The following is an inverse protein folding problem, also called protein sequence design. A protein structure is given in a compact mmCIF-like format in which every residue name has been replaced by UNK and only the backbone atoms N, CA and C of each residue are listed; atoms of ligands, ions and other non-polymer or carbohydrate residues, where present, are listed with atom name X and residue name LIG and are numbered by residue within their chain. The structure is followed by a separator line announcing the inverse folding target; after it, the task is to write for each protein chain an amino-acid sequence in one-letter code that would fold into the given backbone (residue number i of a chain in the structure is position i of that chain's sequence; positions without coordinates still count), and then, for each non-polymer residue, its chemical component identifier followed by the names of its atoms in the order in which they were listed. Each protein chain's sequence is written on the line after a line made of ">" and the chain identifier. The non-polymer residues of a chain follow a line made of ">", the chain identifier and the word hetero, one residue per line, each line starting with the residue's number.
data_IF_244811307423
#
_entry.id   IF_244811307423
#
_cell.length_a   1.000
_cell.length_b   1.000
_cell.length_c   1.000
_cell.angle_alpha   90.00
_cell.angle_beta   90.00
_cell.angle_gamma   90.00
#
_symmetry.space_group_name_H-M   'P 1'
#
loop_
_entity.id
_entity.type
_entity.pdbx_description
1 polymer ?
#
# COMPACT_ATOMS: atom_id res chain seq x y z
N UNK A 1 -11.59 -16.53 -40.35
CA UNK A 1 -11.79 -15.87 -38.72
C UNK A 1 -10.36 -16.27 -38.43
N UNK A 2 -9.47 -15.02 -38.55
CA UNK A 2 -7.97 -15.20 -38.35
C UNK A 2 -7.71 -15.25 -36.92
N UNK A 3 -7.20 -16.73 -35.92
CA UNK A 3 -6.95 -16.32 -34.86
C UNK A 3 -6.17 -15.46 -34.55
N UNK A 4 -6.17 -14.72 -33.60
CA UNK A 4 -5.23 -13.74 -32.89
C UNK A 4 -4.09 -14.72 -31.99
N UNK A 5 -3.39 -15.15 -32.18
CA UNK A 5 -2.74 -15.35 -30.81
C UNK A 5 -2.83 -14.88 -29.77
N UNK A 6 -3.40 -15.88 -27.92
CA UNK A 6 -3.10 -15.17 -27.08
C UNK A 6 -2.08 -14.18 -26.68
N UNK A 7 -3.16 -12.74 -26.10
CA UNK A 7 -2.06 -11.97 -25.71
C UNK A 7 -1.72 -12.10 -23.91
N UNK A 8 -0.46 -13.41 -24.59
CA UNK A 8 0.51 -13.15 -22.73
C UNK A 8 0.12 -11.96 -22.05
N UNK A 9 -0.07 -12.29 -20.98
CA UNK A 9 0.11 -11.05 -19.57
C UNK A 9 1.08 -10.63 -19.67
N UNK A 10 2.10 -9.60 -20.99
CA UNK A 10 3.59 -9.30 -21.00
C UNK A 10 3.99 -8.83 -19.20
N UNK A 11 4.64 -9.59 -18.77
CA UNK A 11 5.23 -8.92 -17.95
C UNK A 11 5.51 -7.85 -17.77
N UNK A 12 5.06 -6.72 -17.73
CA UNK A 12 4.41 -5.19 -18.07
C UNK A 12 5.92 -4.18 -17.02
N UNK A 13 6.74 -5.11 -16.09
CA UNK A 13 7.25 -4.09 -15.52
C UNK A 13 8.80 -5.34 -15.34
N UNK A 14 10.24 -4.76 -15.92
CA UNK A 14 11.18 -5.30 -15.64
C UNK A 14 11.83 -5.63 -14.32
N UNK A 15 12.35 -6.91 -14.34
CA UNK A 15 12.90 -6.85 -12.89
C UNK A 15 13.56 -5.73 -12.19
N UNK A 16 14.33 -4.98 -12.85
CA UNK A 16 14.81 -3.94 -12.40
C UNK A 16 14.05 -2.94 -12.10
N UNK A 17 12.74 -2.86 -12.84
CA UNK A 17 11.90 -1.87 -12.30
C UNK A 17 11.26 -2.43 -11.31
N UNK A 18 10.73 -3.52 -10.77
CA UNK A 18 10.34 -4.45 -9.98
C UNK A 18 11.14 -3.83 -8.59
N UNK A 19 12.53 -4.15 -8.81
CA UNK A 19 13.24 -3.90 -7.35
C UNK A 19 12.88 -2.35 -7.04
N UNK A 20 13.51 -1.30 -7.90
CA UNK A 20 13.46 -0.18 -7.84
C UNK A 20 11.94 0.35 -7.15
N UNK A 21 10.63 -0.24 -7.92
CA UNK A 21 9.48 -0.22 -7.21
C UNK A 21 9.48 -0.30 -5.84
N UNK A 22 9.81 -2.21 -5.09
CA UNK A 22 9.47 -2.43 -4.26
C UNK A 22 10.58 -1.29 -2.89
N UNK A 23 12.02 -1.14 -3.31
CA UNK A 23 12.76 0.33 -3.02
C UNK A 23 12.06 1.55 -2.74
N UNK A 24 11.13 2.11 -3.33
CA UNK A 24 10.61 2.94 -3.93
C UNK A 24 9.22 2.90 -2.69
N UNK A 25 8.32 1.66 -2.09
CA UNK A 25 7.22 1.67 -1.31
C UNK A 25 8.24 1.80 0.04
N UNK A 26 9.67 1.33 0.20
CA UNK A 26 9.76 0.54 1.41
C UNK A 26 10.14 1.95 2.45
N UNK A 27 10.99 2.76 1.50
CA UNK A 27 11.75 4.06 2.02
C UNK A 27 12.13 4.41 3.68
N UNK A 28 12.85 3.05 4.24
CA UNK A 28 12.67 2.89 5.65
C UNK A 28 13.73 4.53 6.60
N UNK A 29 14.34 4.87 6.02
CA UNK A 29 15.16 5.98 6.34
C UNK A 29 14.37 7.38 6.81
N UNK A 30 13.11 7.45 5.51
CA UNK A 30 11.83 9.17 6.17
C UNK A 30 11.61 8.39 7.08
N UNK A 31 10.77 7.32 7.37
CA UNK A 31 10.33 7.03 8.20
C UNK A 31 11.00 7.36 9.41
N UNK A 32 12.07 6.66 9.40
CA UNK A 32 12.96 6.44 10.96
C UNK A 32 13.58 7.85 11.08
N UNK A 33 13.66 8.85 9.96
CA UNK A 33 13.87 10.33 10.50
C UNK A 33 12.79 11.12 11.48
N UNK A 34 11.68 10.55 10.53
CA UNK A 34 10.01 11.12 11.04
C UNK A 34 9.85 11.05 13.22
N UNK A 35 10.39 9.97 13.30
CA UNK A 35 9.96 9.03 14.13
C UNK A 35 10.93 8.76 15.11
N UNK A 36 12.51 9.44 14.61
CA UNK A 36 13.57 9.06 15.55
C UNK A 36 13.19 9.88 17.15
N UNK A 37 12.59 11.05 17.24
CA UNK A 37 12.48 11.34 18.10
C UNK A 37 11.58 10.82 19.25
N UNK A 38 10.38 9.96 18.81
CA UNK A 38 9.68 9.11 19.59
C UNK A 38 10.56 8.59 20.19
N UNK A 39 11.10 7.67 19.28
CA UNK A 39 12.08 5.89 19.90
C UNK A 39 12.84 6.87 20.38
N UNK A 40 13.86 7.96 20.27
CA UNK A 40 14.68 8.18 21.63
C UNK A 40 13.97 8.43 22.92
N UNK A 41 12.90 9.01 23.18
CA UNK A 41 11.83 8.83 23.98
C UNK A 41 11.68 7.89 24.88
N UNK A 42 10.75 7.26 24.41
CA UNK A 42 10.56 5.76 24.77
C UNK A 42 11.55 4.88 25.11
N UNK A 43 12.83 4.67 24.56
CA UNK A 43 14.26 3.45 24.87
C UNK A 43 15.20 4.05 25.04
N UNK A 44 15.57 5.21 24.19
CA UNK A 44 16.85 5.98 24.27
C UNK A 44 17.57 5.48 23.01
N UNK A 45 19.07 5.98 23.17
CA UNK A 45 19.65 5.56 21.98
C UNK A 45 20.07 3.94 21.72
N UNK A 46 20.25 3.19 22.74
CA UNK A 46 20.65 1.59 22.44
C UNK A 46 18.63 0.77 22.03
N UNK A 47 17.97 1.23 22.21
CA UNK A 47 16.90 1.27 21.57
C UNK A 47 16.59 0.76 20.12
N UNK A 48 17.32 2.44 19.67
CA UNK A 48 17.33 2.67 18.23
C UNK A 48 18.26 1.66 17.39
N UNK A 49 19.58 0.92 17.48
CA UNK A 49 20.50 0.30 17.10
C UNK A 49 20.20 -1.27 17.49
N UNK A 50 19.65 -1.83 18.46
CA UNK A 50 18.92 -3.07 18.99
C UNK A 50 17.65 -3.63 17.98
N UNK A 51 16.72 -2.04 17.90
CA UNK A 51 15.56 -2.34 17.21
C UNK A 51 15.81 -2.40 15.86
N UNK A 52 16.44 -1.97 14.99
CA UNK A 52 17.05 -2.32 13.79
C UNK A 52 17.35 -3.80 13.33
N UNK A 53 18.69 -4.30 14.50
CA UNK A 53 19.13 -5.69 13.63
C UNK A 53 17.70 -6.43 14.04
N UNK A 54 16.94 -6.33 15.31
CA UNK A 54 15.79 -7.48 15.37
C UNK A 54 14.58 -7.08 13.99
N UNK A 55 14.56 -6.44 13.98
CA UNK A 55 13.61 -5.91 12.50
C UNK A 55 13.92 -6.50 11.40
N UNK A 56 15.21 -6.10 11.64
CA UNK A 56 15.48 -6.78 9.95
C UNK A 56 15.93 -8.04 9.66
N UNK A 57 16.31 -9.05 10.83
CA UNK A 57 16.13 -10.38 11.04
C UNK A 57 15.05 -10.93 10.98
N UNK A 58 13.55 -10.32 11.19
CA UNK A 58 12.28 -10.61 11.44
C UNK A 58 11.76 -10.31 10.19
N UNK A 59 11.69 -9.11 9.79
CA UNK A 59 11.64 -9.08 7.93
C UNK A 59 12.26 -9.87 6.79
N UNK A 60 13.48 -10.32 7.09
CA UNK A 60 14.26 -10.93 6.18
C UNK A 60 13.38 -12.58 6.10
N UNK A 61 13.06 -12.63 7.25
CA UNK A 61 12.61 -14.13 7.18
C UNK A 61 10.93 -14.10 6.88
N UNK A 62 10.18 -13.06 6.86
CA UNK A 62 8.88 -13.36 6.01
C UNK A 62 8.94 -12.68 4.64
N UNK A 63 10.03 -12.04 4.33
CA UNK A 63 10.48 -11.90 2.84
C UNK A 63 10.57 -13.07 2.14
N UNK A 64 11.64 -13.98 2.75
CA UNK A 64 11.84 -15.48 2.54
C UNK A 64 11.01 -16.19 1.78
N UNK A 65 9.71 -16.38 3.23
CA UNK A 65 8.55 -17.24 3.23
C UNK A 65 7.64 -16.47 1.93
N UNK A 66 7.72 -15.36 1.72
CA UNK A 66 6.75 -14.72 0.87
C UNK A 66 7.43 -14.78 -0.74
N UNK A 67 8.98 -14.86 -0.58
CA UNK A 67 9.03 -15.28 -1.46
C UNK A 67 8.85 -16.80 -2.14
N UNK A 68 8.87 -17.46 -1.54
CA UNK A 68 8.79 -18.92 -1.90
C UNK A 68 7.45 -18.81 -2.12
N UNK A 69 6.25 -18.54 -1.81
CA UNK A 69 4.54 -18.46 -2.00
C UNK A 69 4.75 -18.03 -3.02
N UNK A 70 5.51 -16.92 -3.80
CA UNK A 70 5.31 -15.85 -4.56
C UNK A 70 6.02 -17.10 -5.83
N UNK A 71 6.94 -17.87 -5.91
CA UNK A 71 7.55 -18.63 -6.93
C UNK A 71 6.30 -19.40 -7.47
N UNK A 72 5.77 -20.32 -6.01
CA UNK A 72 4.87 -21.58 -6.35
C UNK A 72 3.38 -21.18 -6.87
N UNK A 73 3.26 -19.92 -6.06
CA UNK A 73 1.65 -19.39 -6.45
C UNK A 73 1.74 -18.11 -7.19
N UNK A 74 2.03 -18.23 -8.63
CA UNK A 74 2.34 -17.03 -8.90
C UNK A 74 0.89 -16.21 -9.27
N UNK A 75 0.34 -15.67 -8.35
CA UNK A 75 -1.06 -14.57 -8.41
C UNK A 75 -1.29 -13.64 -8.64
N UNK A 76 -2.21 -12.68 -9.65
CA UNK A 76 -2.28 -11.53 -9.57
C UNK A 76 -2.77 -10.74 -8.48
N UNK A 77 -3.34 -11.10 -7.32
CA UNK A 77 -4.20 -11.07 -6.13
C UNK A 77 -3.33 -10.91 -5.03
N UNK A 78 -1.58 -11.30 -5.05
CA UNK A 78 -1.12 -11.19 -3.82
C UNK A 78 -1.56 -12.32 -3.02
N UNK A 79 -0.88 -11.23 -1.50
CA UNK A 79 -1.09 -12.32 -0.29
C UNK A 79 -3.09 -13.19 0.15
N UNK A 80 -3.92 -12.05 -0.44
CA UNK A 80 -5.29 -12.65 0.08
C UNK A 80 -5.85 -13.84 -1.07
N UNK A 81 -5.02 -14.05 -2.14
CA UNK A 81 -5.20 -15.31 -3.10
C UNK A 81 -4.30 -16.41 -2.46
N UNK A 82 -2.87 -15.98 -2.00
CA UNK A 82 -2.50 -17.28 -1.60
C UNK A 82 -2.78 -17.79 -0.22
N UNK A 83 -3.22 -16.69 0.69
CA UNK A 83 -4.27 -17.14 1.78
C UNK A 83 -5.60 -17.90 1.35
N UNK A 84 -6.07 -18.08 0.34
CA UNK A 84 -7.24 -18.85 0.20
C UNK A 84 -6.94 -19.88 -0.25
N UNK A 85 -5.84 -20.49 -1.00
CA UNK A 85 -4.92 -21.14 -1.39
C UNK A 85 -4.70 -22.62 -0.22
N UNK A 86 -4.26 -22.04 0.44
CA UNK A 86 -3.26 -22.79 1.52
C UNK A 86 -4.30 -22.74 2.64
N UNK A 87 -5.80 -22.00 2.63
CA UNK A 87 -6.87 -22.29 4.20
C UNK A 87 -7.05 -23.71 3.69
N UNK A 88 -7.95 -24.50 5.01
CA UNK A 88 -8.47 -25.28 4.67
C UNK A 88 -9.81 -25.06 4.39
N UNK A 89 -10.60 -25.80 3.57
CA UNK A 89 -12.03 -25.04 2.87
C UNK A 89 -12.69 -25.09 3.84
N UNK A 90 -12.90 -25.51 5.18
CA UNK A 90 -13.97 -24.81 6.25
C UNK A 90 -13.73 -23.18 6.72
N UNK A 91 -12.48 -22.47 6.45
CA UNK A 91 -11.89 -21.61 6.78
C UNK A 91 -11.30 -20.49 5.88
N UNK A 92 -11.44 -20.80 4.49
CA UNK A 92 -10.73 -20.38 3.32
C UNK A 92 -10.92 -19.24 3.10
N UNK A 93 -12.58 -19.15 2.91
CA UNK A 93 -13.36 -17.70 2.72
C UNK A 93 -12.58 -16.22 3.59
N UNK A 94 -12.63 -16.88 4.96
CA UNK A 94 -12.75 -16.09 6.38
C UNK A 94 -11.26 -15.32 6.32
N UNK A 95 -10.45 -16.83 6.13
CA UNK A 95 -8.72 -16.06 6.35
C UNK A 95 -8.56 -15.32 5.00
N UNK A 96 -8.79 -15.75 4.07
CA UNK A 96 -8.81 -14.79 2.62
C UNK A 96 -9.71 -13.21 2.44
N UNK A 97 -10.43 -13.55 3.05
CA UNK A 97 -11.20 -12.29 3.58
C UNK A 97 -10.64 -11.42 4.09
N UNK A 98 -9.92 -11.61 5.77
CA UNK A 98 -9.63 -10.87 6.67
C UNK A 98 -8.10 -10.45 6.10
N UNK A 99 -7.40 -11.25 5.64
CA UNK A 99 -6.05 -11.29 4.38
C UNK A 99 -6.41 -10.22 3.97
N UNK A 100 -7.20 -9.89 2.73
CA UNK A 100 -7.24 -8.91 1.90
C UNK A 100 -7.45 -7.90 2.16
N UNK A 101 -8.70 -8.39 3.43
CA UNK A 101 -9.03 -6.42 3.80
C UNK A 101 -8.08 -6.15 4.73
N UNK A 102 -7.52 -6.83 5.69
CA UNK A 102 -6.45 -6.25 6.53
C UNK A 102 -5.17 -5.36 5.71
N UNK A 103 -4.69 -6.11 4.50
CA UNK A 103 -3.65 -5.47 3.52
C UNK A 103 -4.49 -4.02 2.95
N UNK A 104 -5.76 -4.04 2.64
CA UNK A 104 -6.33 -3.10 2.75
C UNK A 104 -5.93 -1.69 3.04
N UNK A 105 -6.65 -1.94 4.73
CA UNK A 105 -5.98 -1.07 5.59
C UNK A 105 -4.69 -0.62 5.62
N UNK A 106 -3.74 -2.01 5.36
CA UNK A 106 -2.62 -1.42 5.41
C UNK A 106 -1.65 0.02 4.85
N UNK A 107 -2.14 -0.60 3.77
CA UNK A 107 -1.77 0.03 2.75
C UNK A 107 -2.32 1.73 2.94
N UNK A 108 -3.99 2.24 3.46
CA UNK A 108 -4.51 2.89 3.58
C UNK A 108 -3.66 3.85 4.47
N UNK A 109 -3.60 3.39 6.27
CA UNK A 109 -2.84 3.67 7.22
C UNK A 109 -1.38 4.06 6.57
N UNK A 110 -0.68 3.49 6.23
CA UNK A 110 0.25 3.78 5.53
C UNK A 110 0.83 5.07 4.84
N UNK A 111 -0.25 5.20 3.98
CA UNK A 111 -0.33 6.38 2.75
C UNK A 111 -1.20 7.32 3.75
N UNK A 112 -2.11 7.31 4.90
CA UNK A 112 -2.29 8.64 6.07
C UNK A 112 -1.25 8.77 6.51
N UNK A 113 -0.51 8.15 7.06
CA UNK A 113 0.28 7.98 7.74
C UNK A 113 1.74 8.92 7.61
N UNK A 114 2.26 8.12 6.30
CA UNK A 114 3.05 9.43 5.49
C UNK A 114 2.55 10.34 4.48
N UNK A 115 1.54 10.76 4.54
CA UNK A 115 0.96 12.36 3.91
C UNK A 115 0.80 13.27 5.16
N UNK A 116 0.57 13.05 6.58
CA UNK A 116 0.81 13.62 7.88
C UNK A 116 2.43 13.73 8.36
N UNK A 117 3.31 12.74 7.73
CA UNK A 117 4.39 13.19 8.18
C UNK A 117 5.17 14.21 7.12
N UNK A 118 4.35 14.23 6.06
CA UNK A 118 5.13 15.08 4.85
C UNK A 118 4.71 16.60 5.15
N UNK A 119 3.67 16.46 5.77
CA UNK A 119 2.59 17.75 5.98
C UNK A 119 3.43 18.18 7.41
N UNK A 120 4.08 17.45 8.25
CA UNK A 120 4.47 18.02 9.79
C UNK A 120 5.87 18.93 8.53
N UNK A 121 6.56 17.56 7.95
CA UNK A 121 7.40 18.11 7.77
C UNK A 121 7.74 19.74 6.75
N UNK A 122 6.98 19.54 6.02
CA UNK A 122 7.01 20.86 5.29
C UNK A 122 6.71 22.05 6.22
N UNK A 123 5.75 21.69 7.43
CA UNK A 123 5.53 22.92 8.43
C UNK A 123 6.69 23.39 9.59
N UNK A 124 7.54 22.21 9.53
CA UNK A 124 8.68 22.98 10.51
C UNK A 124 9.73 23.27 9.86
N UNK A 125 9.81 23.08 8.33
CA UNK A 125 10.55 23.42 7.15
C UNK A 125 10.42 25.30 7.21
N UNK A 126 8.88 25.58 7.05
CA UNK A 126 8.24 26.85 6.84
C UNK A 126 8.59 27.81 8.45
N UNK A 127 8.39 26.95 9.08
CA UNK A 127 8.92 27.58 10.77
C UNK A 127 10.00 27.69 10.76
N UNK A 128 11.59 27.17 10.66
CA UNK A 128 12.47 27.51 10.00
C UNK A 128 13.13 28.63 9.41
N UNK A 129 12.35 29.29 8.43
CA UNK A 129 12.71 30.23 7.46
C UNK A 129 11.93 31.35 7.95
N UNK A 130 10.66 31.37 8.48
CA UNK A 130 10.13 32.56 8.97
C UNK A 130 9.76 32.41 10.73
N UNK A 131 10.41 33.26 10.97
CA UNK A 131 10.83 33.61 12.76
C UNK A 131 9.55 33.62 13.39
N UNK A 132 8.71 34.46 13.17
CA UNK A 132 7.32 34.79 13.63
C UNK A 132 6.14 34.05 13.19
N UNK A 133 6.32 32.57 12.87
CA UNK A 133 5.27 31.73 11.97
C UNK A 133 5.01 30.13 13.01
N UNK A 134 4.22 30.21 14.13
CA UNK A 134 4.17 28.76 15.00
C UNK A 134 3.10 28.45 14.12
N UNK A 135 3.57 26.90 13.58
CA UNK A 135 2.67 26.23 13.08
C UNK A 135 1.35 25.34 14.12
N UNK A 136 0.02 26.02 13.78
CA UNK A 136 -1.09 25.41 14.31
C UNK A 136 -1.65 24.08 13.70
N UNK A 137 -2.09 23.20 14.15
CA UNK A 137 -2.94 22.16 13.34
C UNK A 137 -3.82 22.07 12.43
N UNK A 138 -4.64 23.43 12.22
CA UNK A 138 -5.27 23.86 11.05
C UNK A 138 -4.26 23.72 9.62
N UNK A 139 -3.20 24.42 10.08
CA UNK A 139 -1.89 24.48 9.17
C UNK A 139 -1.84 23.03 8.62
N UNK A 140 -1.68 21.99 9.27
CA UNK A 140 -0.71 20.65 9.23
C UNK A 140 -2.57 20.11 8.13
N UNK A 141 -3.31 20.26 8.42
CA UNK A 141 -4.43 19.91 8.03
C UNK A 141 -4.72 20.24 6.47
N UNK A 142 -4.24 21.85 6.01
CA UNK A 142 -4.60 21.84 5.01
C UNK A 142 -3.34 21.79 4.13
N UNK A 143 -2.84 21.60 4.36
CA UNK A 143 -1.54 21.05 3.85
C UNK A 143 -1.70 19.53 3.34
N UNK A 144 -1.73 18.42 4.36
CA UNK A 144 -2.24 17.16 4.05
C UNK A 144 -3.52 16.73 3.21
N UNK A 145 -4.44 17.36 3.31
CA UNK A 145 -5.51 17.61 2.01
C UNK A 145 -4.64 18.43 0.68
N UNK A 146 -3.80 19.44 0.99
CA UNK A 146 -3.13 19.04 -0.61
C UNK A 146 -2.58 18.31 -0.82
N UNK A 147 -1.64 17.57 -0.17
CA UNK A 147 -0.80 16.70 -1.02
C UNK A 147 -1.75 15.37 -1.39
N UNK A 148 -2.79 14.78 -0.38
CA UNK A 148 -3.90 13.77 -0.79
C UNK A 148 -4.70 14.45 -1.71
N UNK A 149 -4.85 15.45 -2.59
CA UNK A 149 -5.64 15.41 -3.34
C UNK A 149 -4.53 15.85 -4.81
N UNK A 150 -3.41 16.38 -4.63
CA UNK A 150 -2.65 15.81 -5.89
C UNK A 150 -1.94 14.94 -5.85
N UNK A 151 -2.01 13.93 -4.88
CA UNK A 151 -1.77 12.22 -5.43
C UNK A 151 -2.69 11.77 -6.23
N UNK A 152 -3.35 11.84 -5.87
CA UNK A 152 -5.15 11.60 -6.93
C UNK A 152 -5.25 12.03 -8.14
N UNK A 153 -4.46 12.98 -8.45
CA UNK A 153 -4.87 14.16 -10.09
C UNK A 153 -3.48 13.17 -10.30
N UNK A 154 -2.84 13.46 -10.10
CA UNK A 154 -1.58 12.54 -10.41
C UNK A 154 -2.31 10.88 -10.69
N UNK A 155 -2.13 10.05 -9.77
CA UNK A 155 -3.26 8.94 -10.61
C UNK A 155 -4.23 8.96 -11.06
N UNK A 156 -4.68 9.98 -11.39
CA UNK A 156 -6.06 9.63 -11.97
C UNK A 156 -5.23 10.14 -13.92
N UNK A 157 -4.67 11.32 -13.85
CA UNK A 157 -3.55 11.47 -14.90
C UNK A 157 -2.59 11.06 -15.89
N UNK A 158 -2.00 10.78 -14.97
CA UNK A 158 -0.37 10.93 -15.00
C UNK A 158 0.33 9.50 -15.35
N UNK A 159 -0.30 8.25 -14.31
CA UNK A 159 0.19 7.09 -14.20
C UNK A 159 0.45 6.31 -15.83
N UNK A 160 -0.99 6.29 -16.12
CA UNK A 160 -0.82 6.11 -17.76
C UNK A 160 0.63 6.71 -18.76
N UNK A 161 0.71 7.55 -18.60
CA UNK A 161 2.11 8.04 -19.16
C UNK A 161 3.48 8.26 -19.13
N UNK A 162 3.90 7.96 -17.78
CA UNK A 162 5.06 8.07 -17.08
C UNK A 162 5.71 6.66 -16.38
N UNK A 163 5.57 5.85 -16.32
CA UNK A 163 6.49 4.79 -15.78
C UNK A 163 7.28 5.12 -15.30
N UNK A 164 7.97 5.64 -16.30
CA UNK A 164 9.60 6.04 -15.67
C UNK A 164 9.65 6.36 -14.32
N UNK A 165 8.97 7.63 -13.82
CA UNK A 165 8.90 8.39 -12.77
C UNK A 165 9.35 7.36 -11.15
N UNK A 166 9.12 5.79 -11.25
CA UNK A 166 10.03 5.20 -10.29
C UNK A 166 11.30 4.89 -10.35
N UNK A 167 11.60 5.01 -11.99
CA UNK A 167 13.21 4.36 -12.12
C UNK A 167 13.76 5.66 -11.43
N UNK A 168 13.71 6.68 -12.01
CA UNK A 168 14.02 8.03 -11.69
C UNK A 168 14.21 8.21 -10.03
N UNK A 169 12.97 7.94 -9.85
CA UNK A 169 12.81 7.82 -7.83
C UNK A 169 13.90 6.82 -6.87
N UNK A 170 13.98 5.43 -7.67
CA UNK A 170 15.07 4.74 -7.13
C UNK A 170 16.71 5.32 -7.53
N UNK A 171 16.73 6.39 -8.16
CA UNK A 171 18.23 6.54 -8.33
C UNK A 171 18.50 7.88 -7.49
N UNK A 172 17.38 9.06 -7.54
CA UNK A 172 16.80 10.18 -6.42
C UNK A 172 17.58 9.39 -5.55
N UNK A 173 17.25 8.60 -5.05
CA UNK A 173 16.76 8.28 -2.89
C UNK A 173 17.90 7.64 -2.61
N UNK A 174 19.12 7.35 -3.19
CA UNK A 174 20.54 6.92 -2.51
C UNK A 174 21.13 8.04 -1.94
N UNK A 175 20.58 9.39 -2.82
CA UNK A 175 21.08 10.54 -2.32
C UNK A 175 20.99 11.02 -0.38
N UNK A 176 19.70 11.16 -0.29
CA UNK A 176 19.64 11.19 1.11
C UNK A 176 20.85 10.25 2.24
N UNK A 177 20.81 8.88 1.95
CA UNK A 177 21.15 8.06 2.55
C UNK A 177 22.63 8.48 2.73
N UNK A 178 23.19 9.06 1.29
CA UNK A 178 24.78 9.69 1.78
C UNK A 178 25.03 10.58 2.07
N UNK A 179 23.96 11.47 2.24
CA UNK A 179 23.77 12.91 2.90
C UNK A 179 23.67 12.78 4.18
N UNK A 180 22.74 11.90 4.65
CA UNK A 180 22.54 11.65 6.17
C UNK A 180 24.22 10.98 6.80
N UNK A 181 24.68 10.33 6.19
CA UNK A 181 26.00 9.65 6.76
C UNK A 181 27.25 11.19 7.39
N UNK A 182 26.57 12.65 6.24
CA UNK A 182 27.56 13.14 6.48
C UNK A 182 27.36 14.25 7.81
N UNK A 183 26.57 13.45 8.55
CA UNK A 183 25.67 14.14 9.90
C UNK A 183 25.54 15.16 10.20
N UNK A 184 24.40 15.36 10.67
CA UNK A 184 23.51 16.70 11.42
C UNK A 184 24.91 18.05 11.67
N UNK A 185 25.83 18.62 11.03
CA UNK A 185 26.82 19.18 11.00
C UNK A 185 26.44 20.49 10.60
N UNK A 186 25.48 20.81 9.88
CA UNK A 186 25.27 22.34 9.20
C UNK A 186 23.41 22.22 9.38
N UNK A 187 22.89 23.37 9.73
CA UNK A 187 21.86 23.86 9.53
C UNK A 187 20.95 23.59 7.58
N UNK A 188 22.17 24.46 7.07
CA UNK A 188 21.74 24.45 5.62
C UNK A 188 21.61 22.58 5.33
N UNK A 189 22.70 21.71 5.68
CA UNK A 189 21.78 20.22 5.49
C UNK A 189 21.13 19.87 5.53
N UNK A 190 20.73 20.11 6.81
CA UNK A 190 19.11 19.26 7.64
C UNK A 190 17.96 19.92 6.84
N UNK A 191 18.14 21.45 6.14
CA UNK A 191 17.04 21.74 5.27
C UNK A 191 16.58 21.61 3.81
N UNK A 192 18.47 20.94 3.49
CA UNK A 192 18.24 20.36 1.90
C UNK A 192 17.39 18.82 2.14
N UNK A 193 18.35 17.96 3.11
CA UNK A 193 17.74 16.42 3.74
C UNK A 193 16.03 16.49 4.19
N UNK A 194 15.14 17.38 4.56
CA UNK A 194 13.92 18.08 4.82
C UNK A 194 13.48 18.11 3.69
N UNK A 195 14.37 19.00 3.00
CA UNK A 195 13.40 19.34 1.45
C UNK A 195 13.15 17.54 0.75
N UNK A 196 14.23 17.53 0.33
CA UNK A 196 14.06 15.95 -0.24
C UNK A 196 13.27 15.24 0.64
N UNK A 197 13.51 14.77 1.62
CA UNK A 197 12.11 14.06 2.29
C UNK A 197 10.70 14.09 1.98
N UNK A 198 10.69 15.52 1.77
CA UNK A 198 9.45 15.55 1.45
C UNK A 198 8.49 15.68 -0.12
N UNK A 199 9.71 15.23 -1.15
CA UNK A 199 9.61 14.95 -2.08
C UNK A 199 9.96 13.76 -2.28
N UNK A 200 10.46 12.47 -1.45
CA UNK A 200 10.41 11.64 -1.57
C UNK A 200 9.01 10.77 -1.12
N UNK A 201 8.50 11.47 0.13
CA UNK A 201 7.40 11.10 0.88
C UNK A 201 5.78 11.41 -0.38
N UNK A 202 6.10 12.57 -1.09
CA UNK A 202 4.98 12.41 -2.21
C UNK A 202 5.24 11.03 -3.38
N UNK A 203 6.07 10.38 -3.81
CA UNK A 203 6.26 9.16 -4.14
C UNK A 203 5.74 8.56 -3.52
N UNK A 204 5.81 7.90 -2.21
CA UNK A 204 4.96 6.63 -1.74
C UNK A 204 3.62 7.28 -1.50
N UNK A 205 3.34 8.38 -1.17
CA UNK A 205 1.99 9.05 -1.00
C UNK A 205 1.23 8.36 -2.26
N UNK A 206 1.66 8.54 -3.60
CA UNK A 206 1.51 8.09 -4.92
C UNK A 206 1.38 6.59 -4.75
N UNK A 207 2.19 6.29 -5.03
CA UNK A 207 2.32 4.74 -4.67
C UNK A 207 1.33 4.10 -4.13
N UNK A 208 1.00 4.28 -2.90
CA UNK A 208 0.54 3.93 -1.37
C UNK A 208 -1.07 3.84 -1.75
N UNK A 209 -1.26 4.70 -2.62
CA UNK A 209 -2.94 5.47 -2.93
C UNK A 209 -3.15 4.23 -4.38
N UNK A 210 -2.19 4.56 -5.47
CA UNK A 210 -2.10 3.18 -6.32
C UNK A 210 -2.41 2.07 -6.20
N UNK A 211 -2.10 1.51 -5.03
CA UNK A 211 -1.22 -0.02 -4.11
C UNK A 211 -3.08 -0.42 -3.69
N UNK A 212 -3.44 0.66 -2.88
CA UNK A 212 -4.77 0.35 -1.95
C UNK A 212 -5.37 0.97 -3.15
N UNK A 213 -6.03 1.17 -4.20
CA UNK A 213 -6.65 1.70 -5.31
C UNK A 213 -6.96 0.26 -5.72
N UNK A 214 -6.13 -0.29 -6.37
CA UNK A 214 -5.96 -1.38 -6.89
C UNK A 214 -6.29 -2.80 -5.98
N UNK A 215 -5.91 -3.14 -4.98
CA UNK A 215 -6.77 -3.83 -3.78
C UNK A 215 -7.89 -3.59 -3.56
N UNK A 216 -8.11 -2.67 -3.45
CA UNK A 216 -10.17 -1.85 -3.28
C UNK A 216 -11.04 -2.38 -4.54
N UNK A 217 -10.18 -2.16 -5.50
CA UNK A 217 -11.06 -2.60 -6.65
C UNK A 217 -10.83 -4.27 -6.92
N UNK A 218 -9.76 -4.99 -6.57
CA UNK A 218 -10.05 -6.51 -6.54
C UNK A 218 -10.67 -6.78 -5.41
N UNK A 219 -10.50 -6.07 -4.39
CA UNK A 219 -12.08 -6.81 -3.04
C UNK A 219 -13.14 -6.55 -3.87
N UNK A 220 -13.41 -5.42 -3.97
CA UNK A 220 -14.92 -5.01 -4.71
C UNK A 220 -15.09 -6.39 -6.14
N UNK A 221 -14.13 -6.53 -7.03
CA UNK A 221 -15.06 -7.44 -8.21
C UNK A 221 -15.06 -9.17 -7.35
N UNK A 222 -14.35 -9.31 -5.95
CA UNK A 222 -14.53 -10.36 -5.44
C UNK A 222 -15.62 -10.16 -4.29
N UNK A 223 -16.33 -9.07 -4.32
CA UNK A 223 -17.84 -8.56 -4.06
C UNK A 223 -17.32 -9.06 -1.92
N UNK A 224 -16.00 -8.27 -1.45
CA UNK A 224 -15.60 -8.17 -0.74
C UNK A 224 -16.44 -6.67 0.36
N UNK A 225 -16.31 -5.86 -0.66
CA UNK A 225 -16.39 -4.34 0.14
C UNK A 225 -18.29 -4.06 -0.60
N UNK A 226 -18.78 -3.53 0.69
CA UNK A 226 -19.83 -2.67 0.75
C UNK A 226 -20.08 -1.82 -0.97
N UNK A 227 -21.19 -1.60 -1.76
CA UNK A 227 -20.99 -1.49 -3.18
C UNK A 227 -20.31 -1.80 -3.85
N UNK A 228 -19.46 -3.39 -4.09
CA UNK A 228 -18.91 -3.61 -4.54
C UNK A 228 -19.18 -3.71 -6.32
N UNK A 229 -20.74 -3.75 -6.63
CA UNK A 229 -21.36 -3.33 -7.90
C UNK A 229 -20.53 -1.84 -8.22
N UNK A 230 -21.19 -0.75 -7.69
CA UNK A 230 -20.65 0.17 -8.27
C UNK A 230 -18.93 0.78 -8.17
N UNK A 231 -18.18 -0.02 -7.45
CA UNK A 231 -16.72 0.34 -7.11
C UNK A 231 -15.83 0.03 -7.99
N UNK A 232 -16.23 -1.70 -8.91
CA UNK A 232 -16.13 -2.44 -10.01
C UNK A 232 -15.77 -1.68 -10.85
N UNK A 233 -16.26 -0.98 -11.05
CA UNK A 233 -16.54 -0.34 -12.71
C UNK A 233 -15.21 0.47 -12.94
N UNK A 234 -14.70 -0.12 -14.13
CA UNK A 234 -13.80 0.47 -14.53
C UNK A 234 -13.93 1.14 -15.41
N UNK A 235 -13.19 2.83 -15.90
CA UNK A 235 -13.43 3.56 -16.77
C UNK A 235 -12.75 2.95 -18.22
N UNK A 236 -13.92 3.33 -19.20
CA UNK A 236 -13.20 2.60 -20.40
C UNK A 236 -11.77 3.36 -20.90
N UNK A 237 -11.72 5.27 -20.84
CA UNK A 237 -10.76 5.19 -22.19
C UNK A 237 -9.21 5.94 -20.66
N UNK A 238 -9.39 5.58 -19.53
CA UNK A 238 -8.25 6.24 -18.54
C UNK A 238 -8.15 4.47 -18.14
N UNK A 239 -8.57 3.25 -18.18
CA UNK A 239 -7.98 2.04 -17.89
C UNK A 239 -8.18 1.71 -16.04
N UNK A 240 -8.20 3.38 -15.29
CA UNK A 240 -7.83 3.23 -14.04
C UNK A 240 -9.50 3.03 -13.22
N UNK A 241 -9.63 2.33 -12.08
CA UNK A 241 -10.95 2.05 -11.44
C UNK A 241 -10.66 3.71 -10.67
N UNK A 242 -11.46 4.42 -11.20
CA UNK A 242 -11.92 5.89 -10.52
C UNK A 242 -12.80 6.15 -9.64
N UNK A 243 -13.46 5.09 -9.39
CA UNK A 243 -14.67 5.11 -8.06
C UNK A 243 -13.85 3.82 -7.08
N UNK A 244 -13.10 3.46 -6.83
CA UNK A 244 -11.50 2.77 -5.65
C UNK A 244 -11.04 3.81 -5.27
N UNK A 245 -10.63 4.81 -6.60
CA UNK A 245 -9.17 5.96 -6.27
C UNK A 245 -10.26 6.33 -5.36
N UNK A 246 -11.75 7.14 -5.82
CA UNK A 246 -12.28 8.52 -5.01
C UNK A 246 -12.85 8.04 -3.68
N UNK A 247 -13.21 6.29 -3.56
CA UNK A 247 -13.34 5.84 -2.40
C UNK A 247 -11.86 5.68 -1.23
N UNK A 248 -11.06 5.83 -1.28
CA UNK A 248 -9.62 5.93 -0.70
C UNK A 248 -9.58 7.21 -0.42
N UNK A 249 -9.45 7.99 -1.11
CA UNK A 249 -9.50 9.50 -1.40
C UNK A 249 -10.21 9.91 0.13
N UNK A 250 -12.00 9.73 -0.21
CA UNK A 250 -12.82 10.32 0.58
C UNK A 250 -12.09 9.34 1.94
N UNK A 251 -11.89 8.23 2.09
CA UNK A 251 -11.03 7.54 3.80
C UNK A 251 -9.94 8.40 4.18
N UNK A 252 -9.50 8.61 3.40
CA UNK A 252 -8.00 9.68 3.50
C UNK A 252 -8.61 10.73 3.96
N UNK A 253 -9.32 11.74 3.47
CA UNK A 253 -9.75 12.63 3.59
C UNK A 253 -10.58 12.79 5.32
N UNK A 254 -11.13 11.50 5.72
CA UNK A 254 -11.86 11.66 7.23
C UNK A 254 -10.85 11.11 7.89
N UNK A 255 -9.61 10.52 7.21
CA UNK A 255 -8.62 10.23 8.14
C UNK A 255 -7.97 11.86 8.23
N UNK A 256 -7.77 12.77 7.62
CA UNK A 256 -7.36 13.93 7.88
C UNK A 256 -7.83 14.53 8.94
N UNK A 257 -9.55 14.62 9.16
CA UNK A 257 -10.29 15.48 10.10
C UNK A 257 -10.25 14.88 11.19
N UNK A 258 -9.34 13.69 11.07
CA UNK A 258 -8.89 12.55 13.10
C UNK A 258 -7.77 13.56 13.08
N UNK A 259 -6.94 13.84 12.59
CA UNK A 259 -5.80 14.95 13.02
C UNK A 259 -6.12 16.09 13.59
N UNK A 260 -6.95 16.83 13.23
CA UNK A 260 -7.35 17.86 13.99
C UNK A 260 -7.88 17.34 15.70
N UNK A 261 -8.52 16.42 15.88
CA UNK A 261 -9.15 15.82 17.11
C UNK A 261 -8.39 15.27 17.75
N UNK A 262 -7.19 14.23 17.11
CA UNK A 262 -6.16 13.66 18.09
C UNK A 262 -4.82 13.80 17.97
N UNK A 263 -3.90 14.43 17.75
CA UNK A 263 -2.52 14.71 17.34
C UNK A 263 -1.41 13.90 18.02
N UNK A 264 -1.48 13.46 19.11
CA UNK A 264 -0.26 12.51 19.72
C UNK A 264 -0.78 11.05 19.69
N UNK A 265 -2.46 10.63 19.62
CA UNK A 265 -2.46 9.04 19.25
C UNK A 265 -3.52 8.93 17.48
N UNK A 266 -3.05 10.09 17.08
CA UNK A 266 -3.64 9.49 15.59
C UNK A 266 -3.55 8.65 14.94
N UNK A 267 -2.76 7.66 15.50
CA UNK A 267 -2.04 5.99 14.65
C UNK A 267 -3.15 5.23 14.64
N UNK A 268 -3.67 5.34 16.53
CA UNK A 268 -4.11 4.36 17.22
C UNK A 268 -5.83 4.93 17.14
N UNK A 269 -6.12 6.04 16.92
CA UNK A 269 -7.43 6.13 16.33
C UNK A 269 -7.59 5.96 14.89
N UNK A 270 -6.93 6.05 13.71
CA UNK A 270 -7.15 5.53 12.32
C UNK A 270 -6.99 4.45 12.70
N UNK A 271 -6.24 3.68 13.29
CA UNK A 271 -6.60 1.96 13.29
C UNK A 271 -7.51 1.52 13.84
N UNK A 272 -8.08 2.48 14.67
CA UNK A 272 -9.46 2.19 15.78
C UNK A 272 -10.68 2.49 14.79
N UNK A 273 -10.49 3.35 13.66
CA UNK A 273 -11.58 3.66 12.64
C UNK A 273 -11.74 2.78 11.69
N UNK A 274 -10.52 2.31 11.29
CA UNK A 274 -10.67 0.96 10.00
C UNK A 274 -11.02 -0.29 10.22
N UNK A 275 -10.37 -0.48 11.80
CA UNK A 275 -11.40 -1.22 12.17
C UNK A 275 -12.83 -2.03 12.32
N UNK A 276 -13.31 -0.84 12.78
CA UNK A 276 -14.85 -0.77 13.11
C UNK A 276 -15.07 -0.79 11.77
N UNK A 277 -14.47 0.22 10.96
CA UNK A 277 -15.07 0.03 9.68
C UNK A 277 -15.13 -1.49 8.65
N UNK A 278 -14.49 -2.17 8.86
CA UNK A 278 -13.79 -3.20 9.28
C UNK A 278 -14.89 -4.73 9.34
N UNK A 279 -15.28 -4.33 10.56
CA UNK A 279 -16.38 -5.05 10.90
C UNK A 279 -17.37 -4.58 10.41
N UNK A 280 -18.22 -3.67 10.32
CA UNK A 280 -19.08 -2.70 9.81
C UNK A 280 -19.18 -3.18 8.28
N UNK A 281 -18.52 -3.53 7.80
CA UNK A 281 -18.50 -4.16 6.29
C UNK A 281 -18.68 -5.80 6.10
N UNK A 282 -17.71 -6.87 7.32
CA UNK A 282 -18.43 -8.22 7.20
C UNK A 282 -19.53 -8.13 7.60
N UNK A 283 -19.93 -7.58 8.99
CA UNK A 283 -21.48 -7.62 9.39
C UNK A 283 -22.64 -7.37 8.12
N UNK A 284 -22.20 -6.06 7.72
CA UNK A 284 -23.61 -5.57 7.03
C UNK A 284 -23.56 -6.26 5.43
N UNK A 285 -22.63 -7.23 4.59
CA UNK A 285 -22.03 -7.04 3.41
C UNK A 285 -21.40 -8.46 3.17
N UNK A 286 -20.46 -8.60 3.51
CA UNK A 286 -19.58 -9.78 3.07
C UNK A 286 -19.60 -10.84 3.41
N UNK A 287 -20.45 -11.10 4.70
CA UNK A 287 -20.91 -12.43 5.17
C UNK A 287 -21.82 -12.78 4.34
N UNK A 288 -22.11 -12.25 3.63
CA UNK A 288 -23.69 -12.90 2.81
C UNK A 288 -23.12 -12.89 1.29
N UNK A 289 -22.54 -12.42 0.98
CA UNK A 289 -21.93 -12.17 -0.38
C UNK A 289 -20.94 -12.27 -0.64
N UNK A 290 -19.53 -12.62 0.26
CA UNK A 290 -18.12 -12.86 -0.27
C UNK A 290 -18.29 -14.72 -0.39
N UNK A 291 -17.50 -15.25 -1.77
CA UNK A 291 -17.40 -16.66 -1.78
C UNK A 291 -16.17 -16.68 -1.91
N UNK A 292 -15.06 -16.12 -2.13
CA UNK A 292 -13.59 -16.16 -1.98
C UNK A 292 -12.97 -15.55 -3.21
N UNK A 293 -12.21 -15.96 -3.36
CA UNK A 293 -10.92 -14.56 -4.38
C UNK A 293 -11.22 -15.36 -6.04
N UNK A 294 -11.97 -14.48 -6.56
CA UNK A 294 -11.51 -15.00 -8.21
C UNK A 294 -10.16 -15.52 -8.59
N UNK A 295 -9.41 -16.80 -8.49
CA UNK A 295 -8.35 -16.85 -9.33
C UNK A 295 -8.50 -17.25 -10.14
N UNK A 296 -7.93 -15.93 -11.13
CA UNK A 296 -7.67 -16.53 -13.07
C UNK A 296 -6.21 -17.19 -12.68
N UNK A 297 -6.01 -18.81 -12.94
CA UNK A 297 -4.62 -19.56 -13.47
C UNK A 297 -4.27 -18.97 -14.48
N UNK A 298 -3.21 -19.21 -14.82
CA UNK A 298 -2.48 -18.71 -15.65
C UNK A 298 -3.16 -19.79 -16.88
N UNK A 299 -3.59 -21.32 -16.50
CA UNK A 299 -4.05 -21.74 -17.45
C UNK A 299 -5.60 -22.29 -17.65
N UNK A 300 -6.29 -20.69 -16.83
CA UNK A 300 -7.93 -20.96 -17.13
C UNK A 300 -7.84 -20.13 -18.30
N UNK A 301 -7.31 -19.58 -19.29
CA UNK A 301 -7.71 -19.03 -20.61
C UNK A 301 -8.35 -19.84 -21.40
N UNK A 302 -7.57 -21.74 -21.15
CA UNK A 302 -8.70 -22.63 -22.29
C UNK A 302 -9.47 -22.73 -21.55
N UNK A 303 -9.98 -22.44 -20.92
CA UNK A 303 -11.07 -23.39 -19.75
C UNK A 303 -12.01 -22.15 -19.14
N UNK A 304 -13.08 -22.05 -18.86
CA UNK A 304 -14.21 -21.14 -17.89
C UNK A 304 -13.52 -20.93 -16.78
N UNK A 305 -14.19 -20.20 -16.25
CA UNK A 305 -14.04 -19.18 -15.10
C UNK A 305 -14.28 -20.11 -14.03
N UNK A 306 -13.37 -20.65 -13.75
CA UNK A 306 -13.31 -22.03 -12.73
C UNK A 306 -13.75 -21.69 -11.49
N UNK A 307 -14.43 -21.80 -10.26
CA UNK A 307 -14.63 -21.83 -8.71
C UNK A 307 -13.84 -22.42 -8.08
N UNK A 308 -12.92 -22.07 -7.38
CA UNK A 308 -11.87 -22.34 -6.22
C UNK A 308 -12.10 -23.79 -5.87
N UNK A 309 -13.44 -24.25 -6.18
CA UNK A 309 -14.16 -25.58 -5.70
C UNK A 309 -13.48 -26.70 -7.02
N UNK A 310 -13.63 -26.38 -8.41
CA UNK A 310 -13.49 -27.01 -9.01
C UNK A 310 -12.01 -27.35 -9.45
N UNK A 311 -10.54 -26.29 -8.98
CA UNK A 311 -9.41 -26.37 -8.99
C UNK A 311 -9.29 -27.40 -7.70
N UNK A 312 -9.51 -27.57 -6.68
CA UNK A 312 -9.11 -28.61 -5.99
C UNK A 312 -10.34 -29.78 -5.92
N UNK A 313 -10.85 -29.95 -7.02
CA UNK A 313 -11.32 -31.31 -7.67
C UNK A 313 -10.62 -31.96 -8.58
N UNK A 314 -9.66 -31.32 -9.42
CA UNK A 314 -8.56 -31.57 -10.46
C UNK A 314 -7.20 -31.78 -9.72
N UNK A 315 -7.17 -31.42 -8.96
CA UNK A 315 -6.12 -31.60 -7.82
C UNK A 315 -5.65 -33.27 -7.37
N UNK A 316 -7.26 -33.45 -6.77
CA UNK A 316 -7.33 -34.54 -5.62
C UNK A 316 -7.81 -35.84 -6.46
N UNK A 317 -8.22 -35.45 -8.07
CA UNK A 317 -7.86 -36.81 -9.21
C UNK A 317 -6.37 -37.09 -9.60
N UNK A 318 -5.59 -35.80 -10.05
CA UNK A 318 -4.32 -36.38 -9.96
C UNK A 318 -3.31 -36.61 -8.82
N UNK A 319 -3.68 -36.86 -7.31
CA UNK A 319 -3.25 -37.51 -6.70
C UNK A 319 -3.73 -38.79 -6.66
N UNK A 320 -4.64 -39.06 -6.67
CA UNK A 320 -5.54 -40.12 -6.63
C UNK A 320 -5.41 -41.30 -7.87
N UNK A 321 -4.45 -40.44 -9.35
CA UNK A 321 -4.28 -41.21 -10.52
C UNK A 321 -2.78 -41.22 -10.22
N UNK A 322 -1.74 -41.53 -9.13
CA UNK A 322 -0.31 -41.94 -8.88
C UNK A 322 -0.61 -43.14 -7.39
N UNK A 323 -1.18 -44.22 -7.25
CA UNK A 323 -1.22 -45.11 -6.58
C UNK A 323 -1.48 -46.23 -7.24
#
# INVERSE_FOLDING_TARGET
>A
MSHSPPSQVKKHLNGITLLCLAFVICNSWAGIAGSLQLAILAGGPATLVYSIIVAATAYLAIAASMAELAAVYPTAGGQYHIASILAPERWRQGVSYTCGLLALFSWLVIGVSVTSIAAQQLMALVATSLSDFVPQPWHIFFVYQGLALFAIIYNTFLLKKNPWTHNVACLYWWVPFVVMEQGFRSRTIAIVIVSISIVMAMTIIIATQEASSRLAWALARDKGLLFSQYIEHVHPHLEVPIRSVLLIWVLTFICGFLYLASQTDYTCVILGFCLLLALANWWLYAKDHYNGPVIETWESYEAEPASVSTILSQTKKVNEGTA
#
